data_IF_816079772726
#
_entry.id   IF_816079772726
#
_cell.length_a   1.000
_cell.length_b   1.000
_cell.length_c   1.000
_cell.angle_alpha   90.00
_cell.angle_beta   90.00
_cell.angle_gamma   90.00
#
_symmetry.space_group_name_H-M   'P 1'
#
loop_
_entity.id
_entity.type
_entity.pdbx_description
1 polymer ?
#
# COMPACT_ATOMS: atom_id res chain seq x y z
N UNK A 1 42.27 18.33 -14.26
CA UNK A 1 41.51 19.64 -14.68
C UNK A 1 40.96 19.17 -16.03
N UNK A 2 39.12 18.89 -15.69
CA UNK A 2 38.69 18.24 -16.58
C UNK A 2 38.26 18.92 -17.63
N UNK A 3 38.04 18.51 -18.87
CA UNK A 3 37.49 19.19 -19.94
C UNK A 3 36.50 19.89 -20.04
N UNK A 4 35.56 19.60 -18.90
CA UNK A 4 34.08 19.83 -18.79
C UNK A 4 34.19 20.57 -17.69
N UNK A 5 34.88 21.10 -17.26
CA UNK A 5 35.10 22.41 -15.71
C UNK A 5 34.06 23.35 -15.96
N UNK A 6 34.28 24.18 -17.63
CA UNK A 6 33.51 25.39 -17.76
C UNK A 6 32.10 24.86 -17.68
N UNK A 7 31.54 23.70 -17.58
CA UNK A 7 29.51 23.19 -17.94
C UNK A 7 29.80 22.94 -15.88
N UNK A 8 30.52 22.39 -15.67
CA UNK A 8 30.47 22.59 -14.37
C UNK A 8 30.51 23.18 -13.48
N UNK A 9 31.22 24.99 -13.67
CA UNK A 9 31.43 26.17 -13.07
C UNK A 9 29.91 26.48 -13.40
N UNK A 10 28.98 26.27 -14.66
CA UNK A 10 27.77 26.71 -15.13
C UNK A 10 26.80 26.07 -13.85
N UNK A 11 26.79 25.01 -13.89
CA UNK A 11 26.10 24.39 -13.24
C UNK A 11 26.46 24.73 -11.44
N UNK A 12 27.41 24.71 -11.32
CA UNK A 12 27.58 25.81 -9.68
C UNK A 12 26.88 27.24 -9.73
N UNK A 13 27.07 28.03 -10.86
CA UNK A 13 26.30 29.11 -11.18
C UNK A 13 24.66 29.37 -11.06
N UNK A 14 24.30 28.33 -11.28
CA UNK A 14 22.99 27.95 -10.84
C UNK A 14 22.50 28.74 -9.87
N UNK A 15 21.31 29.95 -9.46
CA UNK A 15 21.05 30.71 -8.37
C UNK A 15 19.92 29.56 -7.79
N UNK A 16 20.25 29.59 -6.18
CA UNK A 16 19.83 28.88 -5.16
C UNK A 16 18.39 28.34 -5.31
N UNK A 17 17.86 29.77 -5.49
CA UNK A 17 16.09 29.32 -6.12
C UNK A 17 16.25 28.66 -7.33
N UNK A 18 16.58 28.42 -8.07
CA UNK A 18 16.06 27.70 -9.18
C UNK A 18 16.61 26.05 -8.78
N UNK A 19 17.63 25.95 -7.83
CA UNK A 19 18.64 24.63 -7.28
C UNK A 19 16.78 24.58 -5.81
N UNK A 20 16.59 25.27 -5.60
CA UNK A 20 15.57 25.06 -4.30
C UNK A 20 14.02 24.25 -5.09
N UNK A 21 13.98 24.99 -6.15
CA UNK A 21 12.61 24.71 -7.13
C UNK A 21 12.95 23.56 -7.49
N UNK A 22 14.14 23.10 -8.03
CA UNK A 22 14.08 21.68 -8.68
C UNK A 22 14.10 20.72 -7.62
N UNK A 23 15.25 21.17 -6.36
CA UNK A 23 15.10 19.75 -5.10
C UNK A 23 13.90 19.66 -4.78
N UNK A 24 12.85 20.67 -4.50
CA UNK A 24 11.59 20.75 -3.70
C UNK A 24 10.71 19.76 -4.40
N UNK A 25 10.50 19.94 -6.23
CA UNK A 25 9.40 19.48 -6.98
C UNK A 25 10.29 18.16 -7.02
N UNK A 26 11.14 17.47 -6.92
CA UNK A 26 12.13 16.20 -6.56
C UNK A 26 11.37 15.63 -5.49
N UNK A 27 11.59 16.18 -4.67
CA UNK A 27 11.20 15.35 -3.33
C UNK A 27 9.53 15.43 -3.12
N UNK A 28 8.59 16.66 -3.71
CA UNK A 28 7.17 16.25 -3.85
C UNK A 28 7.04 15.13 -4.54
N UNK A 29 7.60 15.08 -6.01
CA UNK A 29 7.35 13.53 -6.62
C UNK A 29 7.92 12.10 -5.69
N UNK A 30 8.91 12.23 -5.38
CA UNK A 30 9.30 10.86 -4.68
C UNK A 30 8.36 10.90 -3.40
N UNK A 31 7.44 12.22 -2.49
CA UNK A 31 6.53 11.65 -1.75
C UNK A 31 5.41 11.11 -2.57
N UNK A 32 4.73 11.97 -3.83
CA UNK A 32 3.81 11.46 -4.49
C UNK A 32 3.52 10.08 -4.47
N UNK A 33 5.22 9.56 -5.23
CA UNK A 33 5.34 8.06 -5.67
C UNK A 33 5.08 7.60 -4.43
N UNK A 34 5.51 7.53 -3.59
CA UNK A 34 5.12 6.60 -1.87
C UNK A 34 3.98 6.56 -1.61
N UNK A 35 2.90 7.50 -1.80
CA UNK A 35 1.55 7.87 -1.71
C UNK A 35 1.13 6.64 -2.99
N UNK A 36 1.35 6.29 -4.39
CA UNK A 36 1.08 5.88 -4.95
C UNK A 36 1.18 4.43 -5.16
N UNK A 37 1.97 3.89 -4.33
CA UNK A 37 2.88 3.00 -4.06
C UNK A 37 1.55 2.08 -2.92
N UNK A 38 1.44 2.93 -1.92
CA UNK A 38 0.69 2.17 -0.86
C UNK A 38 -0.50 2.07 -1.36
N UNK A 39 -1.22 3.21 -2.28
CA UNK A 39 -2.30 2.86 -2.31
C UNK A 39 -2.91 1.86 -3.53
N UNK A 40 -1.52 1.44 -4.15
CA UNK A 40 -1.59 0.26 -4.77
C UNK A 40 -1.65 -1.14 -3.94
N UNK A 41 -0.59 -1.06 -2.91
CA UNK A 41 -0.42 -2.45 -2.59
C UNK A 41 -1.03 -2.89 -1.79
N UNK A 42 -1.70 -2.09 -0.67
CA UNK A 42 -2.46 -2.63 0.56
C UNK A 42 -3.93 -1.97 0.21
N UNK A 43 -4.83 -2.61 0.37
CA UNK A 43 -6.59 -2.24 0.50
C UNK A 43 -6.40 -0.64 1.94
N UNK A 44 -7.26 -0.02 1.84
CA UNK A 44 -7.15 1.07 2.85
C UNK A 44 -7.92 0.84 4.01
N UNK A 45 -7.72 0.27 5.00
CA UNK A 45 -8.59 -1.12 6.11
C UNK A 45 -8.30 -0.19 7.33
N UNK A 46 -8.72 -0.65 8.36
CA UNK A 46 -8.50 0.57 9.83
C UNK A 46 -7.28 -0.88 10.43
N UNK A 47 -6.99 -1.84 9.81
CA UNK A 47 -5.73 -2.39 10.12
C UNK A 47 -4.67 -1.52 9.21
N UNK A 48 -4.77 -1.00 7.87
CA UNK A 48 -3.56 -0.74 7.21
C UNK A 48 -3.52 0.85 7.43
N UNK A 49 -4.96 1.88 7.76
CA UNK A 49 -4.85 3.11 8.03
C UNK A 49 -3.86 3.21 9.80
N UNK A 50 -4.37 2.29 10.58
CA UNK A 50 -3.24 2.09 12.09
C UNK A 50 -1.83 2.03 11.44
N UNK A 51 -1.36 1.17 10.85
CA UNK A 51 0.15 0.87 10.64
C UNK A 51 0.79 2.27 10.00
N UNK A 52 -0.15 2.93 9.22
CA UNK A 52 0.47 3.54 8.78
C UNK A 52 0.20 4.85 9.02
N UNK A 53 -0.51 5.33 10.37
CA UNK A 53 0.09 6.77 11.49
C UNK A 53 0.68 5.85 12.14
N UNK A 54 0.44 4.52 12.54
CA UNK A 54 1.51 4.31 13.56
C UNK A 54 3.52 5.16 13.14
N UNK A 55 3.19 4.26 12.13
CA UNK A 55 4.89 4.22 10.94
C UNK A 55 5.41 5.67 11.05
N UNK A 56 4.22 6.53 10.67
CA UNK A 56 4.28 8.00 10.55
C UNK A 56 4.64 8.87 11.57
N UNK A 57 4.05 8.51 12.84
CA UNK A 57 4.20 9.12 13.73
C UNK A 57 5.68 9.27 14.77
N UNK A 58 5.95 7.68 14.93
CA UNK A 58 7.14 7.71 15.15
C UNK A 58 8.47 7.89 14.47
N UNK A 59 8.34 7.79 12.97
CA UNK A 59 9.33 8.39 11.68
C UNK A 59 9.62 9.94 11.62
N UNK A 60 8.31 10.40 12.00
CA UNK A 60 8.40 12.14 11.98
C UNK A 60 9.02 12.37 13.43
N UNK A 61 8.91 11.38 14.62
CA UNK A 61 9.06 11.54 16.05
C UNK A 61 10.75 11.41 15.84
N UNK A 62 11.02 10.78 15.05
CA UNK A 62 12.95 10.67 15.30
C UNK A 62 13.45 12.00 14.47
N UNK A 63 12.78 12.63 13.43
CA UNK A 63 13.49 13.83 12.72
C UNK A 63 13.12 14.94 14.06
N UNK A 64 11.82 14.92 15.01
CA UNK A 64 12.04 16.07 15.63
C UNK A 64 12.77 15.96 16.98
N UNK A 65 13.06 14.61 17.40
CA UNK A 65 13.92 14.52 18.45
C UNK A 65 15.08 14.54 17.94
N UNK A 66 15.75 15.55 18.21
CA UNK A 66 17.22 15.02 17.93
C UNK A 66 18.18 15.09 19.05
N UNK A 67 19.23 14.28 19.59
CA UNK A 67 20.49 14.39 20.68
C UNK A 67 19.60 13.33 21.60
N UNK A 68 18.74 13.15 21.88
CA UNK A 68 18.07 12.15 22.97
C UNK A 68 18.87 11.01 23.19
N UNK A 69 19.40 10.12 21.84
CA UNK A 69 20.30 9.13 21.69
C UNK A 69 21.61 9.36 22.72
N UNK A 70 22.32 10.47 22.17
CA UNK A 70 23.40 11.15 22.63
C UNK A 70 23.32 10.98 24.44
N UNK A 71 22.18 10.73 24.95
CA UNK A 71 22.31 10.86 26.40
C UNK A 71 22.15 10.10 26.90
N UNK A 72 21.14 9.06 26.26
CA UNK A 72 21.07 7.24 26.66
C UNK A 72 22.12 6.09 26.82
N UNK A 73 23.12 6.48 25.46
CA UNK A 73 23.85 5.67 25.08
C UNK A 73 25.36 6.44 25.14
N UNK A 74 25.63 7.20 26.17
CA UNK A 74 26.65 7.95 25.97
C UNK A 74 28.25 6.82 26.32
N UNK A 75 29.22 6.80 26.36
CA UNK A 75 30.09 5.40 26.48
C UNK A 75 31.51 6.70 26.03
N UNK A 76 31.39 6.83 27.24
CA UNK A 76 33.32 7.43 27.86
C UNK A 76 34.17 6.74 27.87
N UNK A 77 34.42 5.70 27.19
CA UNK A 77 35.44 4.79 27.12
C UNK A 77 36.29 4.63 26.01
N UNK A 78 37.17 4.52 25.92
CA UNK A 78 38.43 4.60 25.06
C UNK A 78 38.76 3.43 24.01
N UNK A 79 37.58 2.45 24.09
CA UNK A 79 36.86 1.13 23.62
C UNK A 79 36.55 1.97 21.79
N UNK A 80 37.22 2.12 21.04
CA UNK A 80 37.03 2.66 19.70
C UNK A 80 35.83 1.56 18.93
N UNK A 81 35.63 0.34 19.46
CA UNK A 81 34.94 -0.48 18.86
C UNK A 81 33.40 -0.21 19.16
N UNK A 82 33.46 -0.16 20.44
CA UNK A 82 32.03 -0.09 21.60
C UNK A 82 31.49 1.18 21.72
N UNK A 83 32.04 2.37 20.65
CA UNK A 83 31.69 3.39 20.46
C UNK A 83 31.64 3.52 19.16
N UNK A 84 32.28 2.97 18.11
CA UNK A 84 31.49 3.52 16.73
C UNK A 84 30.18 2.11 16.48
N UNK A 85 29.84 1.37 17.60
CA UNK A 85 28.54 0.47 17.17
C UNK A 85 27.64 1.66 17.84
N UNK A 86 28.03 1.79 19.26
CA UNK A 86 26.74 2.95 19.62
C UNK A 86 26.68 4.40 18.86
N UNK A 87 27.14 4.74 18.08
CA UNK A 87 27.60 5.77 17.42
C UNK A 87 26.26 5.53 16.06
N UNK A 88 26.89 3.89 15.30
CA UNK A 88 25.80 3.52 14.62
C UNK A 88 24.31 3.47 14.75
N UNK A 89 24.13 3.13 15.96
CA UNK A 89 22.95 2.48 16.28
C UNK A 89 22.08 4.26 16.33
N UNK A 90 23.07 4.94 16.97
CA UNK A 90 22.55 6.64 17.36
C UNK A 90 22.02 6.99 15.17
N UNK A 91 23.00 6.80 14.63
CA UNK A 91 22.51 6.93 13.51
C UNK A 91 21.21 6.31 12.68
N UNK A 92 21.32 5.11 13.13
CA UNK A 92 19.93 4.78 12.52
C UNK A 92 18.69 5.09 13.20
N UNK A 93 18.73 5.47 14.22
CA UNK A 93 17.45 6.05 15.38
C UNK A 93 17.39 7.57 14.80
N UNK A 94 18.52 8.43 14.12
CA UNK A 94 17.56 9.50 13.64
C UNK A 94 17.13 9.81 12.37
N UNK A 95 17.44 8.60 12.29
CA UNK A 95 17.41 8.20 10.22
C UNK A 95 15.28 7.89 10.14
N UNK A 96 14.88 9.19 10.27
CA UNK A 96 13.53 8.29 10.13
C UNK A 96 12.89 8.05 9.37
N UNK A 97 12.89 7.64 8.24
CA UNK A 97 12.78 6.79 7.48
C UNK A 97 12.82 5.32 7.77
N UNK A 98 14.14 4.76 8.20
CA UNK A 98 14.47 3.61 9.14
C UNK A 98 13.19 3.16 10.41
N UNK A 99 13.41 4.16 11.42
CA UNK A 99 12.54 4.08 12.24
C UNK A 99 11.23 3.80 11.58
N UNK A 100 10.50 4.33 11.02
CA UNK A 100 9.26 4.18 9.97
C UNK A 100 9.27 2.72 9.52
N UNK A 101 10.22 2.02 8.78
CA UNK A 101 10.11 1.25 8.64
C UNK A 101 10.16 -0.43 9.21
N UNK A 102 11.09 0.02 10.47
CA UNK A 102 11.05 -1.05 11.66
C UNK A 102 9.91 -1.09 12.28
N UNK A 103 9.16 -0.24 12.78
CA UNK A 103 7.77 -0.01 13.52
C UNK A 103 6.71 -0.61 12.30
N UNK A 104 6.52 -0.11 11.13
CA UNK A 104 5.71 -0.29 10.32
C UNK A 104 5.64 -2.42 9.94
N UNK A 105 6.96 -2.66 9.64
CA UNK A 105 7.45 -4.14 9.40
C UNK A 105 7.02 -4.64 11.01
N UNK A 106 7.52 -4.33 12.18
CA UNK A 106 6.86 -5.03 13.56
C UNK A 106 5.24 -4.89 13.49
N UNK A 107 4.53 -3.76 13.10
CA UNK A 107 3.61 -3.93 13.24
C UNK A 107 1.98 -4.63 12.55
N UNK A 108 3.25 -5.20 11.26
CA UNK A 108 2.53 -5.70 9.86
C UNK A 108 2.73 -7.22 10.50
N UNK A 109 3.71 -7.49 11.50
CA UNK A 109 3.90 -8.64 11.85
C UNK A 109 2.83 -9.33 12.92
N UNK A 110 2.80 -8.00 13.87
CA UNK A 110 1.93 -8.48 15.38
C UNK A 110 0.34 -8.32 14.91
N UNK A 111 -0.47 -7.88 13.98
CA UNK A 111 -1.38 -7.59 13.75
C UNK A 111 -1.61 -8.81 13.06
N UNK A 112 -2.94 -9.76 13.35
CA UNK A 112 -3.81 -10.32 12.49
C UNK A 112 -4.12 -9.80 10.62
N UNK A 113 -4.02 -10.66 10.19
CA UNK A 113 -4.78 -10.14 8.64
C UNK A 113 -6.27 -9.89 9.46
N UNK A 114 -7.10 -8.40 8.90
CA UNK A 114 -7.96 -8.15 8.52
C UNK A 114 -8.57 -8.95 7.68
N UNK A 115 -9.43 -10.12 7.23
CA UNK A 115 -10.35 -10.08 6.09
C UNK A 115 -11.05 -9.21 6.08
N UNK A 116 -10.97 -8.33 4.60
CA UNK A 116 -11.77 -6.98 4.37
C UNK A 116 -13.72 -7.64 4.18
N UNK A 117 -14.28 -6.48 4.51
CA UNK A 117 -15.69 -6.30 4.04
C UNK A 117 -15.88 -6.02 2.59
N UNK A 118 -14.62 -5.82 1.81
CA UNK A 118 -14.88 -5.53 0.01
C UNK A 118 -15.31 -7.32 0.00
N UNK A 119 -13.86 -8.14 0.43
CA UNK A 119 -14.08 -9.34 0.18
C UNK A 119 -15.65 -10.06 0.90
N UNK A 120 -16.19 -9.53 1.92
CA UNK A 120 -17.47 -9.97 2.88
C UNK A 120 -18.24 -9.85 1.33
N UNK A 121 -18.58 -8.40 0.47
CA UNK A 121 -19.12 -7.25 -0.38
C UNK A 121 -19.20 -7.92 -1.16
N UNK A 122 -17.94 -8.52 -1.64
CA UNK A 122 -18.23 -9.46 -2.99
C UNK A 122 -18.19 -11.32 -2.94
N UNK A 123 -18.29 -11.47 -1.48
CA UNK A 123 -19.16 -13.50 -1.22
C UNK A 123 -20.09 -12.72 -1.17
N UNK A 124 -21.28 -11.75 -0.14
CA UNK A 124 -22.25 -11.67 -0.28
C UNK A 124 -22.97 -11.56 -1.66
N UNK A 125 -22.42 -10.71 -2.92
CA UNK A 125 -22.85 -10.28 -3.97
C UNK A 125 -22.53 -11.74 -5.03
N UNK A 126 -21.75 -12.80 -5.02
CA UNK A 126 -21.89 -14.21 -5.05
C UNK A 126 -22.60 -15.17 -4.88
N UNK A 127 -22.83 -14.96 -3.12
CA UNK A 127 -23.99 -15.50 -3.03
C UNK A 127 -25.63 -15.13 -3.19
N UNK A 128 -25.14 -13.65 -3.47
CA UNK A 128 -26.89 -13.14 -4.19
C UNK A 128 -26.82 -13.90 -5.75
N UNK A 129 -25.84 -13.59 -5.76
CA UNK A 129 -26.75 -14.23 -7.61
C UNK A 129 -26.49 -15.72 -7.62
N UNK A 130 -26.04 -16.23 -6.72
CA UNK A 130 -26.32 -18.21 -6.79
C UNK A 130 -27.88 -18.09 -6.31
N UNK A 131 -28.41 -17.43 -5.32
CA UNK A 131 -29.82 -17.40 -5.03
C UNK A 131 -30.60 -16.94 -6.48
N UNK A 132 -30.26 -15.89 -6.91
CA UNK A 132 -30.97 -15.79 -8.24
C UNK A 132 -31.32 -16.68 -9.30
N UNK A 133 -29.70 -17.12 -9.64
CA UNK A 133 -29.76 -18.15 -10.80
C UNK A 133 -30.23 -19.30 -10.15
N UNK A 134 -30.79 -19.83 -9.00
CA UNK A 134 -31.28 -21.34 -8.54
C UNK A 134 -32.93 -20.73 -8.84
N UNK A 135 -33.36 -19.70 -8.82
CA UNK A 135 -34.94 -19.77 -9.13
C UNK A 135 -35.19 -19.70 -10.25
N UNK A 136 -34.61 -19.61 -11.80
CA UNK A 136 -34.47 -19.47 -12.87
C UNK A 136 -34.43 -20.51 -13.66
N UNK A 137 -34.36 -21.48 -13.13
CA UNK A 137 -34.19 -23.10 -13.45
C UNK A 137 -35.16 -24.13 -13.31
N UNK A 138 -35.54 -23.43 -12.41
CA UNK A 138 -36.99 -23.68 -11.84
C UNK A 138 -38.41 -23.47 -12.92
N UNK A 139 -38.07 -22.61 -13.05
CA UNK A 139 -39.54 -21.74 -14.34
C UNK A 139 -38.88 -22.23 -15.92
N UNK A 140 -38.23 -22.12 -16.42
CA UNK A 140 -38.05 -22.58 -17.63
C UNK A 140 -38.38 -24.06 -17.90
N UNK A 141 -38.12 -24.97 -17.21
CA UNK A 141 -38.14 -26.38 -17.16
C UNK A 141 -39.65 -26.93 -17.17
N UNK A 142 -41.04 -25.54 -16.68
CA UNK A 142 -42.38 -25.92 -16.69
C UNK A 142 -42.96 -25.48 -17.79
N UNK A 143 -42.12 -24.48 -18.76
CA UNK A 143 -42.82 -23.60 -19.74
C UNK A 143 -42.76 -24.52 -21.00
N UNK A 144 -41.41 -25.32 -21.12
CA UNK A 144 -40.72 -25.83 -22.24
C UNK A 144 -41.37 -27.59 -22.69
N UNK A 145 -41.51 -27.68 -21.17
CA UNK A 145 -42.57 -29.44 -20.93
C UNK A 145 -43.96 -28.77 -21.37
N UNK A 146 -44.96 -27.95 -21.34
CA UNK A 146 -46.09 -27.78 -21.87
C UNK A 146 -46.23 -26.95 -22.99
N UNK A 147 -45.81 -26.68 -24.02
CA UNK A 147 -45.33 -26.00 -25.07
C UNK A 147 -45.19 -27.53 -25.92
N UNK A 148 -44.45 -28.46 -26.03
CA UNK A 148 -44.03 -29.19 -26.55
C UNK A 148 -44.99 -30.32 -26.62
N UNK A 149 -46.09 -30.16 -25.59
CA UNK A 149 -46.88 -31.65 -25.56
C UNK A 149 -48.51 -31.27 -26.34
N UNK A 150 -48.49 -29.92 -26.58
CA UNK A 150 -49.61 -29.10 -27.38
C UNK A 150 -49.45 -29.39 -29.18
N UNK A 151 -48.15 -29.34 -29.41
CA UNK A 151 -48.13 -29.58 -31.01
C UNK A 151 -47.87 -30.74 -31.39
N UNK A 152 -48.11 -31.82 -30.72
CA UNK A 152 -47.99 -32.95 -30.99
C UNK A 152 -49.22 -33.44 -31.39
N UNK A 153 -50.48 -32.84 -31.21
CA UNK A 153 -51.73 -33.70 -31.38
C UNK A 153 -52.72 -32.78 -32.25
N UNK A 154 -51.99 -31.77 -33.16
CA UNK A 154 -53.01 -31.15 -34.66
C UNK A 154 -52.29 -31.94 -35.92
N UNK A 155 -51.53 -32.67 -35.94
CA UNK A 155 -51.16 -33.50 -37.10
C UNK A 155 -51.79 -34.38 -37.41
N UNK A 156 -52.29 -35.62 -37.00
CA UNK A 156 -52.76 -36.82 -37.77
C UNK A 156 -54.59 -36.39 -37.78
N UNK A 157 -55.16 -35.82 -38.26
CA UNK A 157 -56.35 -35.87 -39.02
C UNK A 157 -56.33 -34.98 -40.31
N UNK A 158 -55.78 -35.90 -40.99
CA UNK A 158 -55.80 -36.27 -42.53
C UNK A 158 -55.37 -37.50 -42.94
N UNK A 159 -56.50 -38.44 -42.66
CA UNK A 159 -56.91 -39.06 -43.68
C UNK A 159 -58.40 -39.90 -43.66
N UNK A 160 -59.32 -39.66 -44.32
CA UNK A 160 -59.95 -39.98 -44.53
C UNK A 160 -60.81 -39.21 -45.74
#
# INVERSE_FOLDING_TARGET
MGIFSKFAASLIAIPSSVLGGMTTFLFAAVAVSGMAIINKGVVFNRRSRFILTAGFVFGYGGILLTGYFDNVLKYDGDNKGLRGFLDAIELIMNTGFAVTTVMTMVLNLTLPEEMDDADAAEVASVNDRAILQGDDSARTTSEDAQAVTQEGLKGEEKLH
#
